data_IF_625092813720
#
_entry.id   IF_625092813720
#
_cell.length_a   1.000
_cell.length_b   1.000
_cell.length_c   1.000
_cell.angle_alpha   90.00
_cell.angle_beta   90.00
_cell.angle_gamma   90.00
#
_symmetry.space_group_name_H-M   'P 1'
#
loop_
_entity.id
_entity.type
_entity.pdbx_description
1 polymer ?
#
# COMPACT_ATOMS: atom_id res chain seq x y z
N UNK A 1 -0.27 -17.46 -13.63
CA UNK A 1 -0.91 -17.07 -12.22
C UNK A 1 -0.39 -16.54 -11.18
N UNK A 2 0.00 -15.43 -10.68
CA UNK A 2 0.65 -15.04 -9.30
C UNK A 2 0.18 -15.81 -8.24
N UNK A 3 0.58 -16.03 -7.29
CA UNK A 3 -0.37 -16.81 -5.86
C UNK A 3 -1.32 -15.55 -5.36
N UNK A 4 -0.94 -14.71 -5.31
CA UNK A 4 -1.73 -13.50 -4.80
C UNK A 4 -3.00 -13.13 -4.99
N UNK A 5 -3.14 -13.58 -6.49
CA UNK A 5 -4.69 -13.93 -6.95
C UNK A 5 -5.32 -14.68 -6.41
N UNK A 6 -5.23 -15.57 -5.40
CA UNK A 6 -5.67 -16.78 -5.33
C UNK A 6 -6.60 -16.31 -3.92
N UNK A 7 -5.53 -15.86 -3.29
CA UNK A 7 -6.10 -15.31 -1.58
C UNK A 7 -6.95 -14.31 -1.78
N UNK A 8 -6.94 -13.01 -2.57
CA UNK A 8 -7.69 -12.05 -2.87
C UNK A 8 -9.16 -12.55 -3.57
N UNK A 9 -9.41 -14.02 -4.32
CA UNK A 9 -10.68 -14.25 -4.87
C UNK A 9 -11.45 -15.42 -3.71
N UNK A 10 -10.13 -15.79 -3.36
CA UNK A 10 -11.10 -16.55 -1.89
C UNK A 10 -11.65 -15.59 -1.03
N UNK A 11 -10.82 -14.20 -0.78
CA UNK A 11 -11.80 -13.59 0.36
C UNK A 11 -12.76 -12.48 0.07
N UNK A 12 -12.20 -12.30 -1.68
CA UNK A 12 -14.00 -11.50 -2.32
C UNK A 12 -15.37 -12.57 -2.74
N UNK A 13 -14.80 -13.48 -3.33
CA UNK A 13 -16.19 -14.73 -3.51
C UNK A 13 -16.26 -15.25 -2.19
N UNK A 14 -16.36 -15.72 -1.34
CA UNK A 14 -16.41 -16.51 -0.20
C UNK A 14 -16.75 -15.98 1.70
N UNK A 15 -17.37 -15.10 0.97
CA UNK A 15 -17.86 -14.30 2.75
C UNK A 15 -16.80 -14.45 4.11
N UNK A 16 -15.78 -14.21 3.47
CA UNK A 16 -14.52 -14.75 4.47
C UNK A 16 -14.32 -14.18 5.93
N UNK A 17 -15.20 -14.36 6.40
CA UNK A 17 -15.32 -13.97 8.04
C UNK A 17 -13.79 -14.09 9.08
N UNK A 18 -12.92 -14.27 8.49
CA UNK A 18 -11.26 -14.47 8.74
C UNK A 18 -10.43 -12.83 8.05
N UNK A 19 -10.18 -11.70 8.91
CA UNK A 19 -9.29 -10.75 7.88
C UNK A 19 -7.73 -11.51 7.34
N UNK A 20 -7.92 -10.94 6.33
CA UNK A 20 -6.25 -11.23 5.13
C UNK A 20 -6.23 -9.73 5.20
N UNK A 21 -4.63 -9.67 5.34
CA UNK A 21 -3.54 -8.67 4.77
C UNK A 21 -2.60 -9.58 4.16
N UNK A 22 -2.05 -9.18 3.23
CA UNK A 22 -0.88 -9.29 2.40
C UNK A 22 -0.62 -8.31 1.56
N UNK A 23 1.34 -8.51 1.31
CA UNK A 23 1.60 -7.30 0.55
C UNK A 23 2.42 -8.21 -1.09
N UNK A 24 1.96 -7.02 -1.84
CA UNK A 24 2.48 -7.48 -3.09
C UNK A 24 3.77 -6.61 -3.74
N UNK A 25 5.25 -6.94 -4.11
CA UNK A 25 5.86 -5.85 -5.08
C UNK A 25 5.19 -5.51 -6.06
N UNK A 26 5.87 -4.27 -6.59
CA UNK A 26 5.38 -3.72 -7.72
C UNK A 26 6.19 -3.25 -8.62
N UNK A 27 6.19 -3.95 -9.90
CA UNK A 27 7.09 -3.56 -10.96
C UNK A 27 7.32 -2.44 -11.36
N UNK A 28 6.19 -1.48 -10.88
CA UNK A 28 6.00 0.36 -11.53
C UNK A 28 6.65 1.04 -10.50
N UNK A 29 7.10 2.23 -10.99
CA UNK A 29 7.51 3.72 -10.43
C UNK A 29 6.88 4.10 -10.11
N UNK A 30 5.85 4.07 -8.56
CA UNK A 30 5.07 4.93 -7.78
C UNK A 30 6.00 6.49 -7.61
N UNK A 31 4.97 7.28 -8.03
CA UNK A 31 5.52 9.35 -7.49
C UNK A 31 4.29 9.82 -6.77
N UNK A 32 4.34 10.28 -5.94
CA UNK A 32 3.13 10.96 -5.06
C UNK A 32 3.72 12.51 -5.38
N UNK A 33 2.83 12.92 -5.60
CA UNK A 33 3.10 14.53 -5.58
C UNK A 33 2.03 15.43 -4.63
N UNK A 34 2.11 16.89 -3.71
CA UNK A 34 1.64 17.57 -3.65
C UNK A 34 2.10 18.93 -3.39
N UNK A 35 1.16 20.48 -4.03
CA UNK A 35 1.74 21.14 -4.07
C UNK A 35 2.74 21.73 -5.15
N UNK A 36 2.98 20.53 -6.20
CA UNK A 36 4.24 20.75 -7.27
C UNK A 36 5.12 19.79 -6.74
N UNK A 37 5.46 19.45 -5.40
CA UNK A 37 6.45 18.67 -5.23
C UNK A 37 6.17 17.34 -4.98
N UNK A 38 7.69 16.34 -5.29
CA UNK A 38 7.83 15.10 -5.21
C UNK A 38 8.12 14.72 -4.09
N UNK A 39 7.19 14.13 -3.29
CA UNK A 39 7.14 13.30 -1.52
C UNK A 39 7.99 11.86 -1.16
N UNK A 40 7.44 11.24 -2.61
CA UNK A 40 7.70 9.63 -2.69
C UNK A 40 7.91 9.48 -4.47
N UNK A 41 9.06 9.16 -5.00
CA UNK A 41 9.53 8.50 -6.22
C UNK A 41 10.34 7.33 -5.69
N UNK A 42 9.68 5.68 -6.24
CA UNK A 42 10.00 4.80 -5.88
C UNK A 42 10.02 4.05 -6.88
N UNK A 43 10.91 2.91 -6.93
CA UNK A 43 10.35 1.24 -7.89
C UNK A 43 10.74 0.18 -6.92
N UNK A 44 10.07 0.54 -5.46
CA UNK A 44 10.23 -0.51 -3.99
C UNK A 44 9.15 -0.09 -3.82
N UNK A 45 7.72 0.03 -3.83
CA UNK A 45 6.37 0.30 -3.54
C UNK A 45 5.99 -1.41 -3.58
N UNK A 46 5.04 -1.39 -2.57
CA UNK A 46 4.71 -2.82 -2.61
C UNK A 46 2.70 -2.35 -2.14
N UNK A 47 1.79 -3.17 -2.49
CA UNK A 47 0.84 -2.82 -2.81
C UNK A 47 -0.11 -4.01 -1.24
N UNK A 48 -0.86 -2.92 -0.57
CA UNK A 48 -1.02 -3.96 0.51
C UNK A 48 -2.79 -4.35 -0.18
N UNK A 49 -3.05 -5.41 0.23
CA UNK A 49 -4.62 -5.84 -0.14
C UNK A 49 -4.94 -6.22 1.03
N UNK A 50 -6.07 -5.30 1.36
CA UNK A 50 -6.88 -6.44 3.44
C UNK A 50 -8.03 -6.44 2.20
N UNK A 51 -8.79 -6.82 3.39
CA UNK A 51 -10.36 -7.51 3.15
C UNK A 51 -10.99 -6.41 3.34
N UNK A 52 -11.87 -6.09 2.34
CA UNK A 52 -12.90 -5.38 2.13
C UNK A 52 -12.65 -3.51 1.52
N UNK A 53 -11.42 -3.70 1.68
CA UNK A 53 -10.53 -2.33 1.64
C UNK A 53 -10.27 -2.59 -0.12
N UNK A 54 -9.79 -0.90 -0.53
CA UNK A 54 -9.20 -0.95 -1.47
C UNK A 54 -7.77 -1.18 -1.59
N UNK A 55 -6.98 -1.58 -2.36
CA UNK A 55 -5.66 -1.97 -2.57
C UNK A 55 -5.39 -0.39 -2.26
N UNK A 56 -3.78 -0.42 -1.02
CA UNK A 56 -3.18 0.87 -1.23
C UNK A 56 -1.60 0.79 -1.60
N UNK A 57 -0.97 1.70 -1.75
CA UNK A 57 0.75 1.53 -1.60
C UNK A 57 1.43 1.42 -0.58
N UNK A 58 2.46 0.90 0.15
CA UNK A 58 3.14 1.49 1.04
C UNK A 58 4.80 1.78 0.13
N UNK A 59 5.27 2.71 0.86
CA UNK A 59 6.93 2.98 0.49
C UNK A 59 7.66 2.77 1.45
N UNK A 60 8.49 2.38 1.34
CA UNK A 60 10.27 2.29 1.82
C UNK A 60 9.95 4.04 2.28
N UNK A 61 10.55 4.33 3.74
CA UNK A 61 10.82 5.31 4.15
C UNK A 61 11.47 6.06 3.59
N UNK A 62 13.29 5.51 3.29
CA UNK A 62 14.41 5.51 2.82
C UNK A 62 13.73 6.59 1.22
N UNK A 63 12.80 5.84 0.36
CA UNK A 63 12.27 6.95 -0.85
C UNK A 63 11.49 7.92 -0.74
N UNK A 64 10.82 7.99 0.81
CA UNK A 64 9.85 9.26 0.85
C UNK A 64 10.94 10.29 1.21
N UNK A 65 10.64 11.72 0.92
CA UNK A 65 11.29 12.89 1.40
C UNK A 65 10.37 13.32 2.69
N UNK A 66 10.79 12.65 3.76
CA UNK A 66 10.46 12.48 5.35
C UNK A 66 10.83 14.34 5.79
N UNK A 67 12.11 14.60 5.08
CA UNK A 67 12.34 16.46 6.20
C UNK A 67 11.42 16.98 5.16
N UNK A 68 10.01 16.64 4.46
CA UNK A 68 9.14 17.70 3.79
C UNK A 68 7.72 17.12 4.66
N UNK A 69 8.15 16.51 5.71
CA UNK A 69 6.86 15.75 6.75
C UNK A 69 6.73 15.85 8.41
N UNK A 70 6.27 16.59 8.70
CA UNK A 70 5.65 16.84 10.35
C UNK A 70 4.68 15.37 11.07
N UNK A 71 5.05 15.14 11.85
CA UNK A 71 4.06 14.14 13.08
C UNK A 71 3.00 14.76 13.65
N UNK A 72 2.26 13.98 13.03
CA UNK A 72 0.99 14.74 13.75
C UNK A 72 0.38 14.20 15.01
N UNK A 73 -0.42 14.01 16.07
CA UNK A 73 -0.54 13.54 17.49
C UNK A 73 -1.93 12.46 16.86
N UNK A 74 -2.50 12.93 15.25
CA UNK A 74 -3.22 11.38 15.30
C UNK A 74 -2.89 10.50 15.01
N UNK A 75 -3.90 9.19 15.83
CA UNK A 75 -3.62 8.01 16.41
C UNK A 75 -5.11 6.76 15.14
N UNK A 76 -4.63 5.81 15.26
CA UNK A 76 -5.86 4.87 14.91
C UNK A 76 -5.84 3.18 15.56
N UNK A 77 -6.32 3.22 16.04
CA UNK A 77 -6.14 1.92 16.84
C UNK A 77 -6.99 0.25 15.63
#
# INVERSE_FOLDING_TARGET
MTQALRAYAIGAAKGVEEHVSFLEATPKRIRATFGGETIVDTTHAVIMYETRHQPVYYFPMADVRMDLLEETDKSTF
#
